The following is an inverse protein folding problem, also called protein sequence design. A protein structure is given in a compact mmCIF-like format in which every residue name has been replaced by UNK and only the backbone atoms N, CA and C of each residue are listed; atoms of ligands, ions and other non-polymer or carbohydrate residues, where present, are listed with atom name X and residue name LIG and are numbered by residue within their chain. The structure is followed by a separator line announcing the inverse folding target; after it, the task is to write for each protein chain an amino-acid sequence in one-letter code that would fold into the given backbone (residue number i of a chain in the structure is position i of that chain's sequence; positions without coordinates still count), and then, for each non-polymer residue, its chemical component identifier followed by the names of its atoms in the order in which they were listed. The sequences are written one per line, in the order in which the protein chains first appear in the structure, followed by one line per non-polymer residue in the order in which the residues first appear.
data_IF_647883269923
#
_entry.id   IF_647883269923
#
_cell.length_a   1.000
_cell.length_b   1.000
_cell.length_c   1.000
_cell.angle_alpha   90.00
_cell.angle_beta   90.00
_cell.angle_gamma   90.00
#
_symmetry.space_group_name_H-M   'P 1'
#
loop_
_entity.id
_entity.type
_entity.pdbx_description
1 polymer ?
#
# COMPACT_ATOMS: atom_id res chain seq x y z
N UNK A 1 -12.90 11.46 3.95
CA UNK A 1 -11.87 10.15 4.51
C UNK A 1 -11.07 9.91 3.13
N UNK A 2 -9.40 9.36 3.41
CA UNK A 2 -8.66 9.36 2.63
C UNK A 2 -8.34 7.44 2.37
N UNK A 3 -8.68 7.27 1.57
CA UNK A 3 -8.54 5.80 1.19
C UNK A 3 -7.28 5.14 1.15
N UNK A 4 -7.03 4.29 1.07
CA UNK A 4 -4.97 3.97 1.20
C UNK A 4 -5.12 2.33 0.91
N UNK A 5 -3.92 1.77 -0.20
CA UNK A 5 -4.02 0.57 -0.32
C UNK A 5 -2.14 0.36 0.37
N UNK A 6 -2.00 -0.80 1.04
CA UNK A 6 -0.70 -1.20 1.23
C UNK A 6 -0.25 -2.51 0.84
N UNK A 7 0.88 -2.13 0.05
CA UNK A 7 1.74 -3.34 -0.60
C UNK A 7 2.88 -3.60 0.66
N UNK A 8 2.47 -4.36 0.80
CA UNK A 8 3.78 -4.96 2.22
C UNK A 8 3.02 -4.82 3.54
N UNK A 9 1.83 -5.00 4.16
CA UNK A 9 1.17 -4.54 4.89
C UNK A 9 1.70 -5.41 6.49
N UNK A 10 2.38 -6.44 6.02
CA UNK A 10 2.58 -7.46 7.73
C UNK A 10 4.21 -6.95 7.51
N UNK A 11 4.92 -6.42 7.01
CA UNK A 11 5.99 -5.80 7.45
C UNK A 11 6.35 -4.39 8.31
N UNK A 12 7.21 -4.21 8.82
CA UNK A 12 7.35 -3.22 9.57
C UNK A 12 6.72 -1.46 8.98
N UNK A 13 7.38 -1.33 8.02
CA UNK A 13 6.46 -0.10 7.62
C UNK A 13 5.11 -0.40 7.12
N UNK A 14 4.98 -1.66 6.79
CA UNK A 14 2.99 -1.76 6.86
C UNK A 14 2.38 -1.62 8.10
N UNK A 15 3.05 -2.42 8.73
CA UNK A 15 2.42 -1.87 10.30
C UNK A 15 2.36 -1.17 11.25
N UNK A 16 3.32 -0.27 10.82
CA UNK A 16 3.19 1.37 11.34
C UNK A 16 2.28 1.90 11.15
N UNK A 17 2.31 1.76 9.10
CA UNK A 17 1.23 2.14 8.46
C UNK A 17 -0.04 2.13 9.06
N UNK A 18 -0.35 0.90 9.13
CA UNK A 18 -2.05 0.31 10.13
C UNK A 18 -2.26 0.82 11.78
N UNK A 19 -0.84 1.08 12.40
CA UNK A 19 -1.22 1.60 13.62
C UNK A 19 -1.58 3.01 13.25
N UNK A 20 -1.29 3.93 12.81
CA UNK A 20 -1.63 4.93 12.29
C UNK A 20 -2.90 5.05 11.75
N UNK A 21 -3.74 4.48 11.17
CA UNK A 21 -4.78 4.51 10.50
C UNK A 21 -5.86 4.10 11.72
N UNK A 22 -5.60 2.83 13.23
CA UNK A 22 -6.20 2.96 14.17
C UNK A 22 -6.09 4.09 15.33
N UNK A 23 -5.58 4.83 14.65
CA UNK A 23 -5.47 6.30 15.80
C UNK A 23 -6.09 7.42 14.55
N UNK A 24 -6.25 7.04 13.30
CA UNK A 24 -7.06 8.06 12.55
C UNK A 24 -8.14 7.79 11.66
N UNK A 25 -9.30 8.27 12.09
CA UNK A 25 -10.34 7.94 11.63
C UNK A 25 -10.72 8.34 10.46
N UNK A 26 -9.78 9.82 10.10
CA UNK A 26 -10.00 9.97 8.87
C UNK A 26 -9.21 9.56 7.59
N UNK A 27 -8.64 7.96 8.06
CA UNK A 27 -7.90 6.96 6.93
C UNK A 27 -8.80 5.94 7.37
N UNK A 28 -8.63 5.44 6.07
CA UNK A 28 -9.53 3.55 5.87
C UNK A 28 -8.72 3.17 4.86
N UNK A 29 -8.01 1.92 5.60
CA UNK A 29 -7.54 0.99 4.74
C UNK A 29 -8.31 -0.02 3.90
N UNK A 30 -8.17 0.28 1.78
CA UNK A 30 -9.43 -0.55 1.72
C UNK A 30 -8.06 -2.09 0.59
N UNK A 31 -7.49 -2.16 0.49
CA UNK A 31 -6.47 -2.84 0.22
C UNK A 31 -5.40 -3.00 0.53
N UNK A 32 -4.81 -4.69 1.35
CA UNK A 32 -3.96 -5.01 1.76
C UNK A 32 -3.03 -5.86 0.49
N UNK A 33 -1.97 -6.05 1.07
CA UNK A 33 -1.20 -7.11 0.31
C UNK A 33 0.30 -7.15 1.05
N UNK A 34 0.30 -8.86 1.18
CA UNK A 34 1.37 -9.30 1.56
C UNK A 34 2.14 -10.54 1.10
N UNK A 35 3.20 -11.20 1.50
CA UNK A 35 4.28 -12.59 1.21
C UNK A 35 3.59 -13.63 1.29
N UNK A 36 3.53 -13.97 2.71
CA UNK A 36 3.30 -15.51 2.65
C UNK A 36 3.06 -15.14 4.29
N UNK A 37 2.65 -14.42 5.17
CA UNK A 37 2.30 -13.99 6.76
C UNK A 37 0.63 -14.17 6.46
N UNK A 38 -0.01 -15.47 6.39
CA UNK A 38 -1.49 -15.05 6.19
C UNK A 38 -2.13 -14.99 7.60
N UNK A 39 -1.32 -15.64 9.09
CA UNK A 39 -2.31 -15.55 9.99
C UNK A 39 -2.37 -13.90 10.32
N UNK A 40 -1.28 -13.36 9.81
CA UNK A 40 -1.28 -11.74 10.30
C UNK A 40 -2.18 -10.89 9.54
N UNK A 41 -2.22 -11.31 7.72
CA UNK A 41 -2.78 -10.87 6.76
C UNK A 41 -4.41 -11.15 7.22
N UNK A 42 -4.91 -12.39 7.97
CA UNK A 42 -6.12 -12.57 8.40
C UNK A 42 -6.84 -11.76 9.36
N UNK A 43 -5.39 -11.77 10.40
CA UNK A 43 -5.91 -10.46 11.51
C UNK A 43 -6.46 -9.24 11.08
N UNK A 44 -5.12 -8.41 10.00
CA UNK A 44 -5.31 -7.21 9.49
C UNK A 44 -6.98 -6.99 8.48
N UNK A 45 -7.39 -8.42 7.77
CA UNK A 45 -8.18 -8.15 7.33
C UNK A 45 -9.68 -8.14 8.30
N UNK A 46 -9.62 -9.14 9.30
CA UNK A 46 -10.47 -9.16 9.84
C UNK A 46 -10.72 -7.89 11.13
N UNK A 47 -9.58 -6.96 11.26
CA UNK A 47 -9.77 -5.37 11.79
C UNK A 47 -9.55 -4.38 11.04
N UNK A 48 -9.26 -4.34 9.77
CA UNK A 48 -9.38 -3.01 8.77
C UNK A 48 -10.71 -3.30 7.50
N UNK A 49 -11.16 -4.80 7.23
CA UNK A 49 -12.17 -4.51 6.48
C UNK A 49 -11.35 -4.48 4.93
N UNK A 50 -10.44 -4.27 4.82
CA UNK A 50 -10.52 -4.18 3.11
C UNK A 50 -11.31 -4.75 2.05
N UNK A 51 -11.30 -4.48 0.80
CA UNK A 51 -12.03 -4.41 0.05
C UNK A 51 -11.56 -6.03 -1.09
N UNK A 52 -9.85 -5.97 -1.08
CA UNK A 52 -9.27 -6.52 -1.43
C UNK A 52 -8.12 -6.64 -0.55
N UNK A 53 -7.46 -8.40 -0.73
CA UNK A 53 -6.16 -8.58 0.05
C UNK A 53 -5.36 -9.73 -0.79
N UNK A 54 -3.95 -8.92 -0.84
CA UNK A 54 -3.50 -9.84 -1.96
C UNK A 54 -1.99 -11.02 -1.42
N UNK A 55 -1.77 -12.40 -1.55
CA UNK A 55 -0.76 -12.98 -1.27
C UNK A 55 0.01 -13.06 -1.86
N UNK A 56 1.41 -12.63 -2.38
CA UNK A 56 2.21 -13.22 -3.12
C UNK A 56 2.55 -14.54 -4.01
N UNK A 57 2.15 -15.40 -2.54
CA UNK A 57 2.13 -17.19 -2.81
C UNK A 57 0.95 -17.36 -2.92
N UNK A 58 0.80 -18.32 -4.03
CA UNK A 58 -0.50 -18.73 -4.25
C UNK A 58 -0.93 -19.72 -3.40
N UNK A 59 -0.17 -20.37 -2.77
CA UNK A 59 -0.12 -21.45 -1.33
C UNK A 59 -0.80 -20.38 -0.08
N UNK A 60 -0.17 -19.48 -0.08
CA UNK A 60 -0.60 -18.39 1.00
C UNK A 60 -2.18 -17.71 0.60
N UNK A 61 -2.49 -17.48 -0.33
CA UNK A 61 -3.52 -17.23 -0.92
C UNK A 61 -4.86 -17.95 -1.05
N UNK A 62 -4.41 -19.48 -1.14
CA UNK A 62 -6.07 -20.55 -1.00
C UNK A 62 -5.61 -20.84 0.43
N UNK A 63 -4.50 -20.48 1.46
CA UNK A 63 -4.88 -20.92 3.53
C UNK A 63 -6.23 -19.38 3.44
N UNK A 64 -5.65 -18.22 2.91
CA UNK A 64 -5.97 -17.12 3.31
C UNK A 64 -7.51 -17.01 3.08
N UNK A 65 -8.03 -17.71 1.29
CA UNK A 65 -9.25 -18.07 1.42
C UNK A 65 -9.78 -18.57 1.83
N UNK A 66 -9.69 -19.27 2.70
CA UNK A 66 -9.97 -20.64 3.54
C UNK A 66 -10.79 -19.64 4.96
N UNK A 67 -9.45 -19.07 5.00
CA UNK A 67 -9.86 -18.47 6.57
C UNK A 67 -10.07 -17.38 6.78
N UNK A 68 -10.79 -16.53 5.53
CA UNK A 68 -11.59 -15.56 5.44
C UNK A 68 -12.71 -15.84 4.76
N UNK A 69 -13.44 -17.10 4.21
CA UNK A 69 -14.19 -17.38 3.12
C UNK A 69 -15.87 -16.55 4.34
N UNK A 70 -15.73 -16.24 5.42
CA UNK A 70 -17.05 -15.55 5.73
C UNK A 70 -16.87 -14.43 6.23
N UNK A 71 -16.12 -13.81 5.18
CA UNK A 71 -16.07 -12.10 4.59
C UNK A 71 -15.96 -11.81 3.29
N UNK A 72 -16.36 -10.66 2.94
CA UNK A 72 -16.87 -10.17 1.68
C UNK A 72 -15.51 -9.64 1.22
N UNK A 73 -14.17 -10.02 1.46
CA UNK A 73 -12.77 -9.83 0.62
C UNK A 73 -12.52 -10.43 -0.17
N UNK A 74 -11.96 -9.60 -1.25
CA UNK A 74 -11.71 -10.71 -2.80
C UNK A 74 -10.40 -10.87 -2.06
N UNK A 75 -9.43 -12.17 -2.46
CA UNK A 75 -8.55 -12.65 -2.31
C UNK A 75 -7.44 -12.66 -3.72
N UNK A 76 -6.71 -11.85 -4.17
CA UNK A 76 -5.80 -12.21 -5.19
C UNK A 76 -4.57 -12.38 -5.25
N UNK A 77 -3.70 -12.81 -5.51
CA UNK A 77 -2.04 -13.50 -5.88
C UNK A 77 -1.10 -13.38 -7.04
N UNK A 78 -0.28 -13.05 -6.13
CA UNK A 78 1.52 -12.40 -7.76
C UNK A 78 1.11 -11.33 -7.84
N UNK A 79 1.98 -11.26 -9.07
CA UNK A 79 1.79 -9.54 -9.75
C UNK A 79 0.55 -9.14 -9.90
N UNK A 80 -0.11 -10.30 -10.66
CA UNK A 80 -1.54 -9.46 -11.23
C UNK A 80 -2.15 -9.35 -10.40
N UNK A 81 -2.58 -9.67 -9.09
CA UNK A 81 -2.96 -9.04 -7.53
C UNK A 81 -2.74 -7.87 -7.37
N UNK A 82 -1.04 -7.77 -7.15
CA UNK A 82 -0.31 -6.36 -6.83
C UNK A 82 -0.36 -5.53 -8.13
N UNK A 83 -1.28 -5.54 -9.38
CA UNK A 83 -1.26 -4.63 -10.16
C UNK A 83 -2.98 -3.89 -9.82
N UNK A 84 -3.47 -5.37 -9.34
CA UNK A 84 -4.74 -4.98 -9.19
C UNK A 84 -5.40 -3.88 -7.97
N UNK A 85 -4.37 -4.17 -7.10
CA UNK A 85 -4.85 -3.33 -6.51
C UNK A 85 -4.21 -2.06 -6.42
N UNK A 86 -3.26 -2.28 -6.69
CA UNK A 86 -2.43 -0.73 -6.87
C UNK A 86 -3.21 0.30 -8.21
N UNK A 87 -4.29 0.04 -8.87
CA UNK A 87 -5.12 0.70 -9.96
C UNK A 87 -6.51 0.95 -9.48
N UNK A 88 -6.82 -0.33 -8.35
CA UNK A 88 -8.07 0.22 -7.76
C UNK A 88 -8.84 1.44 -7.51
N UNK A 89 -9.89 1.84 -7.97
CA UNK A 89 -10.03 3.37 -8.05
C UNK A 89 -10.68 3.87 -6.66
N UNK A 90 -10.70 3.08 -5.81
CA UNK A 90 -11.34 3.02 -4.40
C UNK A 90 -9.86 4.17 -3.74
N UNK A 91 -9.09 3.24 -4.12
CA UNK A 91 -7.68 3.87 -2.99
C UNK A 91 -6.97 5.38 -3.83
N UNK A 92 -6.70 5.77 -2.63
CA UNK A 92 -6.23 7.43 -3.26
C UNK A 92 -4.91 7.22 -3.14
N UNK A 93 -4.41 6.48 -2.20
CA UNK A 93 -2.96 6.84 -2.05
C UNK A 93 -2.45 5.09 -2.11
N UNK A 94 -1.42 5.01 -2.85
CA UNK A 94 -0.47 3.25 -2.66
C UNK A 94 0.37 3.68 -1.81
N UNK A 95 0.68 3.19 -0.39
CA UNK A 95 1.82 2.74 0.39
C UNK A 95 2.45 1.38 -0.29
N UNK A 96 3.64 1.96 -0.78
CA UNK A 96 4.17 0.31 -1.17
C UNK A 96 5.40 0.44 -0.35
N UNK A 97 5.50 -0.82 0.67
CA UNK A 97 6.12 -1.20 1.68
C UNK A 97 6.76 -2.51 0.92
N UNK A 98 6.86 -2.80 -0.16
CA UNK A 98 7.67 -4.30 0.03
C UNK A 98 8.55 -4.16 -0.43
N UNK A 99 9.62 -4.78 0.01
CA UNK A 99 11.47 -5.19 -0.11
C UNK A 99 11.67 -5.73 -1.72
N UNK A 100 12.08 -5.15 -2.16
CA UNK A 100 13.06 -5.38 -3.62
C UNK A 100 12.39 -5.33 -4.76
N UNK A 101 12.62 -5.21 -5.84
CA UNK A 101 12.12 -4.92 -7.14
C UNK A 101 10.36 -5.22 -7.71
N UNK A 102 9.75 -6.18 -7.03
CA UNK A 102 8.70 -6.18 -6.75
C UNK A 102 7.85 -5.17 -6.94
N UNK A 103 8.18 -4.00 -6.31
CA UNK A 103 7.03 -2.89 -6.24
C UNK A 103 7.03 -2.04 -7.01
N UNK A 104 8.16 -2.09 -8.69
CA UNK A 104 8.79 -0.99 -9.80
C UNK A 104 6.86 -1.17 -10.10
N UNK A 105 6.79 -2.31 -10.34
CA UNK A 105 5.67 -2.84 -11.32
C UNK A 105 4.22 -1.85 -10.96
N UNK A 106 4.05 -2.25 -9.78
CA UNK A 106 2.34 -2.04 -9.14
C UNK A 106 2.53 -0.33 -9.16
N UNK A 107 3.73 0.14 -8.42
CA UNK A 107 4.47 1.62 -8.18
C UNK A 107 3.82 2.28 -9.63
N UNK A 108 4.44 1.34 -10.53
CA UNK A 108 3.91 2.44 -11.68
C UNK A 108 2.96 2.25 -12.28
N UNK A 109 2.06 1.67 -12.31
CA UNK A 109 0.86 1.24 -12.41
C UNK A 109 -0.01 2.29 -11.64
N UNK A 110 -0.02 2.43 -10.48
CA UNK A 110 -0.56 3.51 -9.78
C UNK A 110 -0.77 4.95 -10.14
N UNK A 111 0.58 5.23 -10.73
CA UNK A 111 1.33 6.59 -10.99
C UNK A 111 -0.15 6.79 -11.94
N UNK A 112 0.09 5.96 -12.82
CA UNK A 112 -0.70 6.27 -14.37
C UNK A 112 -2.05 5.94 -14.37
N UNK A 113 -2.09 5.38 -12.95
CA UNK A 113 -3.97 5.70 -12.60
C UNK A 113 -3.78 7.05 -11.78
N UNK A 114 -3.08 7.52 -11.89
CA UNK A 114 -3.48 8.93 -11.04
C UNK A 114 -3.69 9.09 -9.36
N UNK A 115 -2.72 8.25 -8.66
CA UNK A 115 -2.91 8.10 -7.66
C UNK A 115 -1.04 8.20 -6.94
N UNK A 116 -1.58 9.09 -5.71
CA UNK A 116 -0.19 9.53 -5.06
C UNK A 116 0.63 8.30 -4.36
N UNK A 117 1.78 7.93 -4.09
CA UNK A 117 2.69 6.70 -3.60
C UNK A 117 3.62 7.78 -2.77
N UNK A 118 2.98 6.76 -1.75
CA UNK A 118 3.73 6.61 -0.29
C UNK A 118 4.98 5.69 -0.18
N UNK A 119 6.35 6.03 -0.38
CA UNK A 119 7.09 5.36 -1.09
C UNK A 119 8.10 5.02 -0.19
N UNK A 120 8.38 3.18 0.80
CA UNK A 120 9.04 2.84 1.80
C UNK A 120 10.65 2.40 0.86
N UNK A 121 10.26 1.95 -0.31
CA UNK A 121 11.44 1.40 -0.73
C UNK A 121 11.94 1.88 -1.39
N UNK A 122 13.74 2.67 -0.86
CA UNK A 122 14.67 3.22 -1.80
C UNK A 122 14.87 2.55 -2.65
N UNK A 123 15.22 1.22 -2.95
CA UNK A 123 15.20 0.34 -3.75
C UNK A 123 14.73 0.57 -5.00
N UNK A 124 13.71 0.72 -5.67
CA UNK A 124 12.60 1.56 -6.16
C UNK A 124 12.95 2.78 -7.01
N UNK A 125 13.13 4.00 -6.30
CA UNK A 125 14.32 5.26 -6.36
C UNK A 125 15.46 5.04 -7.15
N UNK A 126 16.17 4.24 -6.22
CA UNK A 126 17.40 4.09 -7.11
C UNK A 126 17.71 3.45 -8.34
N UNK A 127 16.87 2.13 -8.27
CA UNK A 127 16.76 1.66 -9.92
C UNK A 127 15.36 2.21 -10.98
N UNK A 128 14.70 3.00 -10.57
CA UNK A 128 13.48 3.14 -11.55
C UNK A 128 13.22 4.78 -11.62
N UNK A 129 13.92 5.41 -10.13
CA UNK A 129 13.75 6.81 -10.21
C UNK A 129 13.72 7.81 -11.48
N UNK A 130 14.52 7.37 -12.75
CA UNK A 130 14.73 8.14 -13.55
C UNK A 130 13.27 7.50 -14.41
N UNK A 131 12.02 6.70 -14.78
CA UNK A 131 11.40 6.71 -14.64
C UNK A 131 9.84 7.36 -14.45
N UNK A 132 10.30 6.81 -12.74
CA UNK A 132 9.27 7.21 -11.51
C UNK A 132 8.92 8.52 -11.64
N UNK A 133 10.27 9.44 -11.23
CA UNK A 133 9.88 10.70 -11.16
C UNK A 133 8.82 11.56 -12.35
N UNK A 134 9.99 11.33 -13.39
CA UNK A 134 8.87 12.21 -14.73
C UNK A 134 8.05 11.83 -15.22
N UNK A 135 7.40 10.16 -14.82
CA UNK A 135 5.86 10.08 -14.72
C UNK A 135 5.21 10.41 -13.50
N UNK A 136 5.43 10.95 -12.70
CA UNK A 136 4.40 11.15 -11.66
C UNK A 136 4.54 12.77 -11.50
N UNK A 137 5.47 13.44 -12.35
CA UNK A 137 5.79 14.95 -12.25
C UNK A 137 4.11 14.88 -13.88
N UNK A 138 4.29 14.07 -14.67
CA UNK A 138 3.00 14.20 -16.25
C UNK A 138 1.90 14.10 -15.48
N UNK A 139 1.60 12.86 -14.76
CA UNK A 139 0.48 12.48 -14.16
C UNK A 139 0.42 13.24 -13.13
N UNK A 140 0.58 14.45 -12.38
CA UNK A 140 0.48 15.43 -11.62
C UNK A 140 -0.10 14.60 -10.39
N UNK A 141 1.09 13.61 -9.95
CA UNK A 141 0.57 13.00 -8.70
C UNK A 141 2.09 12.94 -7.63
N UNK A 142 1.61 12.94 -6.50
CA UNK A 142 2.70 12.97 -5.75
C UNK A 142 3.70 11.74 -5.01
N UNK A 143 4.93 11.76 -5.15
CA UNK A 143 5.62 10.67 -4.73
C UNK A 143 6.42 11.02 -3.18
N UNK A 144 6.00 10.70 -2.36
CA UNK A 144 6.10 10.58 -0.53
C UNK A 144 6.90 10.03 -0.15
N UNK A 145 8.27 10.30 0.05
CA UNK A 145 9.28 9.16 0.57
C UNK A 145 8.76 9.29 2.08
N UNK A 146 9.08 7.85 2.23
CA UNK A 146 8.47 7.01 3.58
C UNK A 146 9.76 6.41 4.26
N UNK A 147 10.42 7.08 5.04
CA UNK A 147 11.54 6.41 6.41
C UNK A 147 10.88 5.48 7.25
N UNK A 148 11.23 4.68 7.83
CA UNK A 148 11.01 3.74 8.84
C UNK A 148 10.70 3.95 10.17
N UNK A 149 11.00 5.69 10.67
CA UNK A 149 10.53 6.31 11.73
C UNK A 149 9.47 7.04 12.04
N UNK A 150 9.17 8.07 11.34
CA UNK A 150 7.71 8.81 11.80
C UNK A 150 7.32 9.59 10.85
N UNK A 151 8.28 9.65 8.96
CA UNK A 151 7.54 10.68 8.12
C UNK A 151 6.27 9.85 7.73
N UNK A 152 6.22 8.68 7.89
CA UNK A 152 4.81 7.78 7.36
C UNK A 152 3.53 8.48 7.55
N UNK A 153 3.77 8.79 8.61
CA UNK A 153 2.74 9.36 10.01
C UNK A 153 2.32 10.91 8.99
N UNK A 154 3.29 11.64 8.95
CA UNK A 154 3.06 12.74 8.52
C UNK A 154 2.64 13.36 7.63
N UNK A 155 3.08 12.70 6.33
CA UNK A 155 3.22 12.46 5.36
C UNK A 155 1.28 12.15 4.42
N UNK A 156 1.29 10.69 5.37
CA UNK A 156 0.19 10.40 5.12
C UNK A 156 -0.92 11.10 5.82
N UNK A 157 -0.95 12.02 6.79
CA UNK A 157 -1.44 12.93 7.63
C UNK A 157 -1.64 14.22 7.32
N UNK A 158 -0.55 14.80 6.95
CA UNK A 158 -0.72 16.43 6.54
C UNK A 158 -0.37 16.64 5.02
N UNK A 159 -0.56 15.60 4.05
CA UNK A 159 -0.67 15.45 2.40
C UNK A 159 -1.34 16.98 2.35
N UNK A 160 -2.44 17.54 2.76
CA UNK A 160 -3.11 18.51 2.04
C UNK A 160 -2.79 20.00 2.86
N UNK A 161 -1.98 19.82 4.01
CA UNK A 161 -1.38 21.15 4.30
C UNK A 161 -0.48 21.37 4.02
N UNK A 162 -0.45 22.57 3.29
CA UNK A 162 0.69 23.12 2.89
C UNK A 162 1.89 23.08 3.73
N UNK A 163 3.13 22.75 2.96
CA UNK A 163 4.62 23.09 3.49
C UNK A 163 4.92 23.55 4.79
N UNK A 164 4.05 23.17 6.10
CA UNK A 164 5.11 23.59 7.49
C UNK A 164 4.59 22.41 8.75
N UNK A 165 4.12 21.74 8.62
CA UNK A 165 3.97 21.07 10.02
C UNK A 165 5.35 19.71 9.73
N UNK A 166 6.60 20.78 10.96
CA UNK A 166 7.41 19.53 11.02
C UNK A 166 6.39 18.52 12.07
N UNK A 167 7.32 17.06 11.69
CA UNK A 167 6.27 16.46 12.78
C UNK A 167 7.54 15.53 13.81
#
# INVERSE_FOLDING_TARGET
MKKIAILGSTGSIGTQTLEVVRNNPELQVVALAAGKSVEQMEQQIREFHPLIAGMWSEEAAADLRSRVADLPVKVVTGMDGLLEIAVMPEAQVLVTAIVGMIGIRPTIAAIEAGKDIALANKETLVTAGHIIMPLAAKMGVKILPVDSEHSAICLLYTSDAADDTPC
#
